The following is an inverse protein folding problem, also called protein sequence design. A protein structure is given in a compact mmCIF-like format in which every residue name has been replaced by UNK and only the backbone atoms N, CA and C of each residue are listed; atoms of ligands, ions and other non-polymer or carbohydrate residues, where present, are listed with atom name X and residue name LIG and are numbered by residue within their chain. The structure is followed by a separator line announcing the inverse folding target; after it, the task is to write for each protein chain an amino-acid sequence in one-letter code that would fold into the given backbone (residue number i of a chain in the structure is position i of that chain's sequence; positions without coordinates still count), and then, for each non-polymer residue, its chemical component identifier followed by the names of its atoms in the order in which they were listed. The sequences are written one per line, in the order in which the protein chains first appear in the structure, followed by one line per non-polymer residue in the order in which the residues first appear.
data_IF_590260079293
#
_entry.id   IF_590260079293
#
_cell.length_a   1.000
_cell.length_b   1.000
_cell.length_c   1.000
_cell.angle_alpha   90.00
_cell.angle_beta   90.00
_cell.angle_gamma   90.00
#
_symmetry.space_group_name_H-M   'P 1'
#
loop_
_entity.id
_entity.type
_entity.pdbx_description
1 polymer ?
#
# COMPACT_ATOMS: atom_id res chain seq x y z
N UNK A 1 -21.18 -31.20 -1.62
CA UNK A 1 -19.98 -30.95 -2.94
C UNK A 1 -19.50 -29.68 -2.78
N UNK A 2 -18.21 -29.89 -2.91
CA UNK A 2 -16.83 -28.81 -2.40
C UNK A 2 -16.97 -28.16 -3.56
N UNK A 3 -17.27 -27.00 -3.07
CA UNK A 3 -16.90 -25.57 -4.33
C UNK A 3 -15.10 -25.87 -4.66
N UNK A 4 -14.94 -26.34 -5.79
CA UNK A 4 -13.37 -26.04 -6.39
C UNK A 4 -13.39 -25.16 -6.23
N UNK A 5 -12.34 -24.21 -5.08
CA UNK A 5 -12.17 -22.74 -5.36
C UNK A 5 -10.93 -22.89 -6.30
N UNK A 6 -11.05 -22.45 -7.73
CA UNK A 6 -9.88 -22.80 -8.73
C UNK A 6 -8.63 -21.15 -7.97
N UNK A 7 -8.06 -21.64 -7.25
CA UNK A 7 -6.81 -20.73 -7.43
C UNK A 7 -6.30 -20.44 -8.67
N UNK A 8 -6.11 -19.28 -8.44
CA UNK A 8 -4.69 -18.74 -9.50
C UNK A 8 -3.55 -18.64 -8.80
N UNK A 9 -2.56 -19.76 -9.46
CA UNK A 9 -1.38 -19.58 -9.11
C UNK A 9 -0.78 -18.07 -8.86
N UNK A 10 -0.44 -17.86 -7.77
CA UNK A 10 -0.07 -16.21 -7.66
C UNK A 10 1.00 -15.52 -7.95
N UNK A 11 0.96 -14.57 -8.73
CA UNK A 11 2.13 -13.40 -8.84
C UNK A 11 2.62 -13.78 -7.82
N UNK A 12 2.47 -14.13 -6.60
CA UNK A 12 3.40 -13.76 -5.34
C UNK A 12 3.79 -15.05 -4.57
N UNK A 13 3.12 -16.42 -5.50
CA UNK A 13 3.12 -17.98 -5.00
C UNK A 13 2.26 -18.27 -3.72
N UNK A 14 1.25 -17.97 -3.90
CA UNK A 14 0.55 -18.15 -2.92
C UNK A 14 -0.80 -18.49 -3.48
N UNK A 15 -1.32 -19.64 -2.87
CA UNK A 15 -2.34 -20.52 -3.66
C UNK A 15 -4.08 -20.11 -3.31
N UNK A 16 -4.38 -19.11 -3.13
CA UNK A 16 -5.47 -18.97 -2.13
C UNK A 16 -6.04 -17.31 -2.51
N UNK A 17 -5.78 -17.15 -3.73
CA UNK A 17 -6.97 -16.22 -3.92
C UNK A 17 -7.65 -16.26 -5.40
N UNK A 18 -9.14 -16.05 -4.67
CA UNK A 18 -10.15 -16.52 -5.51
C UNK A 18 -10.35 -15.45 -6.89
N UNK A 19 -11.32 -16.05 -7.74
CA UNK A 19 -11.90 -15.05 -8.69
C UNK A 19 -12.20 -13.32 -8.32
N UNK A 20 -13.32 -13.59 -7.50
CA UNK A 20 -13.53 -12.59 -6.58
C UNK A 20 -13.04 -11.73 -5.84
N UNK A 21 -12.36 -11.97 -4.92
CA UNK A 21 -11.10 -11.54 -4.82
C UNK A 21 -9.74 -10.56 -6.01
N UNK A 22 -9.93 -11.18 -6.70
CA UNK A 22 -9.12 -10.39 -8.02
C UNK A 22 -9.47 -9.57 -8.55
N UNK A 23 -11.22 -9.97 -8.93
CA UNK A 23 -12.04 -8.41 -9.18
C UNK A 23 -12.12 -7.28 -8.16
N UNK A 24 -12.36 -7.79 -7.07
CA UNK A 24 -12.59 -6.72 -6.20
C UNK A 24 -11.01 -6.06 -5.90
N UNK A 25 -9.86 -6.69 -5.75
CA UNK A 25 -8.34 -5.49 -6.03
C UNK A 25 -8.16 -4.90 -6.92
N UNK A 26 -8.87 -5.71 -8.19
CA UNK A 26 -8.67 -4.45 -9.27
C UNK A 26 -9.85 -3.41 -9.76
N UNK A 27 -10.74 -3.45 -8.78
CA UNK A 27 -11.60 -2.18 -8.76
C UNK A 27 -11.28 -1.21 -7.53
N UNK A 28 -10.60 -1.79 -6.44
CA UNK A 28 -10.49 -1.02 -5.06
C UNK A 28 -9.97 0.57 -5.89
N UNK A 29 -9.97 1.21 -4.83
CA UNK A 29 -9.01 2.72 -4.46
C UNK A 29 -7.75 2.14 -3.99
N UNK A 30 -6.92 3.00 -4.45
CA UNK A 30 -5.56 3.36 -3.96
C UNK A 30 -5.84 3.29 -2.52
N UNK A 31 -6.78 4.15 -2.05
CA UNK A 31 -7.19 3.87 0.00
C UNK A 31 -7.16 2.36 0.12
N UNK A 32 -8.75 2.06 -0.46
CA UNK A 32 -9.11 0.84 -0.08
C UNK A 32 -8.11 0.10 -0.69
N UNK A 33 -7.11 -0.24 -1.72
CA UNK A 33 -5.90 -1.63 -1.95
C UNK A 33 -5.22 -1.19 -0.34
N UNK A 34 -4.53 -0.18 0.30
CA UNK A 34 -3.58 0.05 0.95
C UNK A 34 -4.08 0.20 2.37
N UNK A 35 -5.50 -0.02 2.64
CA UNK A 35 -6.06 -0.65 3.68
C UNK A 35 -5.98 -2.08 3.93
N UNK A 36 -5.74 -2.86 2.91
CA UNK A 36 -5.96 -4.32 2.71
C UNK A 36 -4.68 -4.84 2.96
N UNK A 37 -4.27 -5.62 3.83
CA UNK A 37 -3.01 -6.34 4.20
C UNK A 37 -2.76 -7.16 2.87
N UNK A 38 -3.79 -8.00 3.06
CA UNK A 38 -3.08 -8.83 1.85
C UNK A 38 -3.01 -8.48 0.36
N UNK A 39 -3.82 -7.30 0.25
CA UNK A 39 -3.33 -6.78 -1.07
C UNK A 39 -1.83 -5.88 -1.26
N UNK A 40 -1.89 -5.18 0.32
CA UNK A 40 -0.29 -4.91 0.04
C UNK A 40 1.09 -5.67 0.57
N UNK A 41 0.44 -6.68 0.51
CA UNK A 41 1.47 -7.82 0.85
C UNK A 41 1.91 -8.71 -0.64
N UNK A 42 1.04 -8.37 -1.47
CA UNK A 42 0.79 -9.31 -2.82
C UNK A 42 1.50 -8.39 -4.15
N UNK A 43 1.15 -6.58 -3.57
CA UNK A 43 2.39 -5.57 -3.91
C UNK A 43 3.61 -5.96 -3.94
N UNK A 44 4.12 -6.02 -2.22
CA UNK A 44 5.10 -6.06 -1.80
C UNK A 44 6.10 -7.16 -2.05
N UNK A 45 5.32 -8.43 -2.83
CA UNK A 45 6.21 -9.53 -3.26
C UNK A 45 6.21 -9.48 -4.75
N UNK A 46 5.37 -8.58 -5.38
CA UNK A 46 5.80 -8.29 -6.89
C UNK A 46 6.72 -7.56 -7.34
N UNK A 47 6.84 -6.24 -6.59
CA UNK A 47 7.93 -5.01 -6.84
C UNK A 47 9.21 -5.35 -5.82
N UNK A 48 10.27 -5.29 -6.66
CA UNK A 48 11.93 -5.08 -5.63
C UNK A 48 11.63 -4.00 -4.65
N UNK A 49 12.18 -4.63 -3.58
CA UNK A 49 12.59 -4.33 -2.18
C UNK A 49 13.40 -3.02 -2.39
N UNK A 50 13.99 -2.55 -3.20
CA UNK A 50 14.73 -0.83 -3.10
C UNK A 50 14.24 -0.43 -3.92
N UNK A 51 12.52 -0.63 -4.72
CA UNK A 51 11.96 0.39 -5.25
C UNK A 51 11.48 1.62 -4.51
N UNK A 52 11.08 2.89 -4.95
CA UNK A 52 11.05 3.83 -4.29
C UNK A 52 9.17 3.49 -3.72
N UNK A 53 8.61 2.80 -4.53
CA UNK A 53 7.16 1.93 -4.32
C UNK A 53 6.98 1.18 -3.10
N UNK A 54 8.31 0.65 -2.53
CA UNK A 54 8.13 0.22 -1.57
C UNK A 54 8.06 0.91 -0.25
N UNK A 55 9.35 1.72 -0.79
CA UNK A 55 9.50 2.95 0.12
C UNK A 55 8.18 3.92 1.35
N UNK A 56 7.32 4.40 -0.04
CA UNK A 56 5.98 4.67 -0.30
C UNK A 56 5.28 4.11 0.81
N UNK A 57 5.08 2.69 0.57
CA UNK A 57 4.40 1.49 1.39
C UNK A 57 4.41 1.63 2.54
N UNK A 58 5.83 1.77 3.15
CA UNK A 58 6.55 1.59 4.11
C UNK A 58 5.62 2.83 5.06
N UNK A 59 5.98 4.12 4.66
CA UNK A 59 5.44 5.54 5.20
C UNK A 59 4.18 5.45 4.83
N UNK A 60 3.50 4.89 4.19
CA UNK A 60 1.98 5.00 4.82
C UNK A 60 1.53 4.32 5.54
N UNK A 61 2.34 2.92 5.57
CA UNK A 61 1.91 1.85 7.22
C UNK A 61 2.14 2.52 8.27
N UNK A 62 3.37 3.55 8.14
CA UNK A 62 4.14 3.83 9.53
C UNK A 62 3.42 5.29 10.06
N UNK A 63 2.62 6.36 8.69
CA UNK A 63 1.62 7.18 9.05
C UNK A 63 0.63 6.50 9.91
N UNK A 64 -0.14 5.43 9.26
CA UNK A 64 -1.34 5.11 9.94
C UNK A 64 -0.67 4.41 11.09
N UNK A 65 -0.20 3.86 11.39
CA UNK A 65 0.17 3.23 12.78
C UNK A 65 0.17 4.70 13.64
N UNK A 66 1.31 5.57 13.62
CA UNK A 66 1.25 6.43 14.37
C UNK A 66 -0.26 7.66 14.25
N UNK A 67 -1.31 7.90 13.58
CA UNK A 67 -2.78 7.58 13.75
C UNK A 67 -3.20 7.15 15.03
N UNK A 68 -2.77 5.96 15.20
CA UNK A 68 -3.46 4.73 15.63
C UNK A 68 -3.58 4.65 17.15
N UNK A 69 -1.73 5.16 17.28
CA UNK A 69 -0.85 5.19 18.50
C UNK A 69 0.23 6.71 19.09
N UNK A 70 -0.13 6.65 20.41
CA UNK A 70 0.27 7.54 21.32
C UNK A 70 2.05 7.84 20.80
N UNK A 71 2.16 8.88 19.44
CA UNK A 71 3.28 8.82 19.27
C UNK A 71 4.25 9.88 20.51
N UNK A 72 5.39 9.11 20.87
CA UNK A 72 6.64 10.07 20.85
C UNK A 72 7.79 10.87 19.79
N UNK A 73 7.16 11.76 19.92
CA UNK A 73 7.45 12.68 19.00
C UNK A 73 9.17 13.42 18.90
N UNK A 74 9.86 12.76 20.26
CA UNK A 74 10.87 13.08 20.14
C UNK A 74 11.53 11.86 20.56
N UNK A 75 11.14 10.71 19.99
CA UNK A 75 12.32 9.09 19.55
C UNK A 75 12.80 9.47 18.38
N UNK A 76 13.82 8.57 18.32
CA UNK A 76 14.44 8.30 16.97
C UNK A 76 13.93 7.46 15.95
N UNK A 77 13.06 7.29 16.02
CA UNK A 77 11.65 6.51 15.40
C UNK A 77 11.01 7.07 14.66
N UNK A 78 10.65 8.54 15.68
CA UNK A 78 9.90 9.46 14.67
C UNK A 78 10.39 10.93 13.83
N UNK A 79 11.65 10.72 14.30
CA UNK A 79 12.82 11.79 13.09
C UNK A 79 12.86 10.72 12.54
N UNK A 80 13.42 9.69 12.41
CA UNK A 80 13.56 8.67 11.19
C UNK A 80 12.53 8.92 10.24
N UNK A 81 11.08 8.81 10.47
CA UNK A 81 10.20 8.62 10.11
C UNK A 81 9.43 10.36 9.50
N UNK A 82 10.17 11.23 9.89
CA UNK A 82 9.63 12.58 9.27
C UNK A 82 11.34 12.87 8.26
N UNK A 83 12.18 12.66 8.55
CA UNK A 83 13.37 12.31 7.54
C UNK A 83 13.37 11.73 6.41
N UNK A 84 12.50 10.91 6.31
CA UNK A 84 11.63 9.92 5.36
C UNK A 84 10.90 10.54 4.20
N UNK A 85 10.08 11.88 5.01
CA UNK A 85 8.72 12.93 4.32
C UNK A 85 9.55 13.17 3.06
N UNK A 86 8.71 14.15 2.39
CA UNK A 86 9.19 15.41 1.41
C UNK A 86 9.35 16.44 2.54
N UNK A 87 9.70 17.40 2.41
CA UNK A 87 10.03 18.66 3.02
C UNK A 87 9.02 19.21 3.27
N UNK A 88 7.83 19.41 2.09
CA UNK A 88 6.53 20.05 2.26
C UNK A 88 5.65 19.45 3.26
N UNK A 89 5.75 17.66 3.58
CA UNK A 89 5.04 17.37 4.51
C UNK A 89 5.76 16.99 6.05
N UNK A 90 6.60 17.08 5.88
CA UNK A 90 8.01 17.04 7.28
C UNK A 90 7.40 18.38 8.41
N UNK A 91 7.41 19.59 7.17
CA UNK A 91 7.32 20.73 8.05
C UNK A 91 6.35 20.68 8.21
N UNK A 92 4.55 20.60 7.76
CA UNK A 92 3.19 20.07 8.04
C UNK A 92 3.17 19.11 9.31
N UNK A 93 3.70 18.61 9.29
CA UNK A 93 3.67 17.15 10.59
C UNK A 93 4.50 17.51 11.87
N UNK A 94 5.77 18.88 11.86
CA UNK A 94 5.95 19.56 12.36
C UNK A 94 5.38 20.25 13.45
N UNK A 95 5.13 21.13 12.69
CA UNK A 95 4.40 22.75 13.13
C UNK A 95 2.75 22.42 13.22
N UNK A 96 2.40 21.03 12.91
CA UNK A 96 0.60 20.95 12.76
C UNK A 96 0.05 20.87 14.73
N UNK A 97 -0.35 21.41 15.00
CA UNK A 97 -1.12 20.92 16.16
C UNK A 97 -2.36 20.24 16.48
N UNK A 98 -2.48 19.72 15.05
CA UNK A 98 -3.44 18.59 14.87
C UNK A 98 -2.48 17.63 13.98
N UNK A 99 -1.69 16.38 14.74
CA UNK A 99 -0.73 15.53 14.54
C UNK A 99 -1.60 14.62 13.20
N UNK A 100 -2.72 14.35 13.80
CA UNK A 100 -3.53 13.34 13.07
C UNK A 100 -3.97 13.78 11.60
N UNK A 101 -4.67 15.00 11.61
CA UNK A 101 -4.30 15.96 10.14
C UNK A 101 -3.06 15.96 9.59
N UNK A 102 -2.18 16.21 9.66
CA UNK A 102 -1.32 16.20 9.67
C UNK A 102 -0.33 14.95 8.43
N UNK A 103 -0.53 13.58 9.60
CA UNK A 103 -0.34 12.26 9.17
C UNK A 103 -1.07 11.69 7.90
N UNK A 104 -3.05 12.39 8.13
CA UNK A 104 -3.80 11.66 6.90
C UNK A 104 -2.99 12.77 5.81
N UNK A 105 -2.73 13.52 5.52
CA UNK A 105 -1.83 14.48 4.51
C UNK A 105 -0.75 13.66 3.50
N UNK A 106 0.30 13.02 5.27
CA UNK A 106 1.04 12.61 4.29
C UNK A 106 0.57 10.58 3.70
N UNK A 107 -0.41 10.35 4.63
CA UNK A 107 -0.86 8.79 3.77
C UNK A 107 -1.85 9.78 2.26
N UNK A 108 -2.40 10.67 2.58
CA UNK A 108 -3.12 11.00 0.88
C UNK A 108 -2.09 11.12 -0.02
N UNK A 109 -1.08 11.90 -0.02
CA UNK A 109 -0.03 11.81 -1.02
C UNK A 109 0.94 10.72 -1.47
N UNK A 110 1.82 10.28 -0.34
CA UNK A 110 1.93 8.97 -0.50
C UNK A 110 1.18 7.99 -1.54
N UNK A 111 -0.55 7.64 -0.95
CA UNK A 111 -1.02 6.90 -1.71
C UNK A 111 -1.08 7.22 -3.39
N UNK A 112 -1.12 8.71 -3.42
CA UNK A 112 -1.06 9.21 -4.60
C UNK A 112 0.08 9.08 -5.87
N UNK A 113 1.26 9.01 -4.91
CA UNK A 113 2.21 8.25 -5.65
C UNK A 113 2.59 6.91 -5.61
N UNK A 114 2.10 5.94 -5.04
CA UNK A 114 2.45 5.02 -4.88
C UNK A 114 1.22 4.39 -6.48
N UNK A 115 -0.07 5.54 -6.28
CA UNK A 115 -1.26 5.32 -7.81
C UNK A 115 -0.31 5.20 -8.88
N UNK A 116 0.31 6.38 -9.03
CA UNK A 116 0.75 7.10 -10.23
C UNK A 116 2.29 5.91 -10.34
N UNK A 117 2.68 5.25 -9.54
CA UNK A 117 3.95 4.54 -9.82
C UNK A 117 3.81 3.27 -10.77
N UNK A 118 4.94 3.19 -11.60
CA UNK A 118 4.91 2.33 -12.65
C UNK A 118 5.00 0.96 -12.16
N UNK A 119 5.49 0.48 -11.06
CA UNK A 119 5.51 -0.46 -10.15
C UNK A 119 3.42 -1.14 -9.95
N UNK A 120 3.20 0.40 -9.26
CA UNK A 120 1.41 -0.78 -9.45
C UNK A 120 0.84 -0.59 -10.21
N UNK A 121 1.29 0.53 -11.42
CA UNK A 121 0.88 0.08 -12.95
C UNK A 121 0.49 -1.36 -13.25
N UNK A 122 2.05 -1.24 -13.31
CA UNK A 122 2.62 -3.14 -13.68
C UNK A 122 2.14 -4.09 -12.85
N UNK A 123 1.43 -4.06 -11.91
CA UNK A 123 1.16 -4.55 -10.87
C UNK A 123 -0.44 -5.04 -11.09
N UNK A 124 -0.91 -3.96 -11.52
CA UNK A 124 -2.53 -4.10 -12.15
C UNK A 124 -2.63 -4.37 -13.55
N UNK A 125 -1.93 -4.22 -14.07
CA UNK A 125 -2.07 -4.98 -15.43
C UNK A 125 -1.80 -6.23 -15.45
N UNK A 126 -0.70 -6.90 -15.16
CA UNK A 126 -0.61 -8.49 -14.76
C UNK A 126 -1.49 -8.85 -13.81
N UNK A 127 -2.05 -8.20 -13.00
CA UNK A 127 -3.34 -8.67 -12.09
C UNK A 127 -4.20 -8.83 -13.43
N UNK A 128 -4.94 -8.08 -14.11
CA UNK A 128 -5.85 -8.08 -15.12
C UNK A 128 -5.34 -8.77 -15.99
N UNK A 129 -4.57 -9.01 -16.64
CA UNK A 129 -3.95 -9.81 -17.77
C UNK A 129 -4.24 -11.63 -17.05
N UNK A 130 -3.83 -11.88 -16.04
CA UNK A 130 -3.74 -13.61 -15.24
C UNK A 130 -5.33 -13.74 -15.16
N UNK A 131 -6.04 -12.24 -14.43
CA UNK A 131 -7.42 -12.86 -14.84
C UNK A 131 -8.34 -13.11 -15.72
N UNK A 132 -7.88 -12.74 -17.20
CA UNK A 132 -8.27 -12.40 -18.27
C UNK A 132 -7.75 -13.94 -19.11
N UNK A 133 -6.36 -14.43 -18.79
CA UNK A 133 -5.78 -15.76 -18.97
C UNK A 133 -6.68 -16.90 -18.81
N UNK A 134 -7.29 -16.38 -16.87
CA UNK A 134 -7.55 -18.00 -16.20
C UNK A 134 -8.98 -18.06 -16.27
N UNK A 135 -10.04 -16.78 -16.33
CA UNK A 135 -11.34 -16.98 -16.39
C UNK A 135 -12.05 -16.26 -17.94
N UNK A 136 -11.34 -16.76 -19.04
CA UNK A 136 -11.61 -16.35 -20.06
C UNK A 136 -12.90 -17.56 -20.32
#
# INVERSE_FOLDING_TARGET
MSKVVECIKCICGCNEVTRDRIKELLNKTIHGFLNDEAAVNMLKKYIPKESLTHKHIAIVQQAKHYQTTDVNKSSDEWEDFVDSLLEDLAEELEDSADTNAALENVVLEYSRRIDKSNDFKNFNSNLRDKYKQRFK
#
